data_IF_895953993994
#
_entry.id   IF_895953993994
#
_cell.length_a   1.000
_cell.length_b   1.000
_cell.length_c   1.000
_cell.angle_alpha   90.00
_cell.angle_beta   90.00
_cell.angle_gamma   90.00
#
_symmetry.space_group_name_H-M   'P 1'
#
loop_
_entity.id
_entity.type
_entity.pdbx_description
1 polymer ?
#
# COMPACT_ATOMS: atom_id res chain seq x y z
N UNK A 1 71.82 11.91 6.88
CA UNK A 1 70.97 10.22 6.96
C UNK A 1 69.59 11.00 6.88
N UNK A 2 68.80 11.33 5.91
CA UNK A 2 67.37 11.85 5.86
C UNK A 2 67.10 10.40 5.20
N UNK A 3 66.13 9.99 6.27
CA UNK A 3 65.00 8.60 5.71
C UNK A 3 63.74 9.34 4.95
N UNK A 4 64.00 9.52 3.65
CA UNK A 4 62.59 9.48 3.23
C UNK A 4 61.34 8.47 3.20
N UNK A 5 60.81 8.07 4.05
CA UNK A 5 59.56 6.94 4.12
C UNK A 5 58.44 7.45 3.12
N UNK A 6 58.95 7.41 2.07
CA UNK A 6 57.53 7.11 0.66
C UNK A 6 56.85 6.49 0.98
N UNK A 7 55.79 7.55 1.56
CA UNK A 7 54.43 7.37 1.63
C UNK A 7 53.62 6.87 -0.09
N UNK A 8 53.30 5.35 0.10
CA UNK A 8 53.10 4.73 -1.42
C UNK A 8 51.64 4.88 -0.77
N UNK A 9 50.58 5.93 -0.91
CA UNK A 9 49.29 6.06 -1.46
C UNK A 9 48.71 5.00 -1.95
N UNK A 10 48.77 3.89 -2.86
CA UNK A 10 49.26 2.62 -3.49
C UNK A 10 48.64 1.61 -2.68
N UNK A 11 49.55 1.35 -1.24
CA UNK A 11 49.18 0.31 -0.41
C UNK A 11 48.47 1.01 0.95
N UNK A 12 47.81 2.00 1.14
CA UNK A 12 47.17 2.84 1.76
C UNK A 12 45.57 2.32 0.97
N UNK A 13 45.70 2.85 -0.19
CA UNK A 13 44.15 2.61 -0.84
C UNK A 13 43.79 1.15 -1.05
N UNK A 14 45.09 0.25 -1.02
CA UNK A 14 44.55 -1.23 -0.90
C UNK A 14 44.40 -2.10 -0.03
N UNK A 15 44.92 -0.99 1.03
CA UNK A 15 44.22 -1.85 2.65
C UNK A 15 42.80 -1.12 2.69
N UNK A 16 42.51 0.25 2.08
CA UNK A 16 41.04 1.00 3.02
C UNK A 16 40.12 0.13 2.35
N UNK A 17 40.08 0.11 0.64
CA UNK A 17 39.26 -0.29 -0.33
C UNK A 17 38.08 -1.91 0.13
N UNK A 18 39.15 -2.85 0.81
CA UNK A 18 38.25 -3.95 1.42
C UNK A 18 37.65 -3.66 2.37
N UNK A 19 38.26 -2.58 3.41
CA UNK A 19 37.80 -2.79 4.44
C UNK A 19 36.31 -1.61 4.66
N UNK A 20 36.35 -0.65 3.61
CA UNK A 20 35.52 0.23 3.17
C UNK A 20 33.94 -0.21 2.52
N UNK A 21 34.65 -1.50 2.46
CA UNK A 21 33.40 -2.48 1.24
C UNK A 21 33.01 -3.07 2.52
N UNK A 22 33.70 -3.72 3.67
CA UNK A 22 32.79 -4.14 4.25
C UNK A 22 32.14 -3.37 5.85
N UNK A 23 32.61 -2.08 6.04
CA UNK A 23 32.04 -1.63 6.71
C UNK A 23 30.66 -0.63 6.26
N UNK A 24 30.59 0.00 4.95
CA UNK A 24 29.75 0.82 4.25
C UNK A 24 28.91 0.19 3.26
N UNK A 25 28.72 -0.79 3.32
CA UNK A 25 27.63 -1.69 2.43
C UNK A 25 26.38 -0.85 2.77
N UNK A 26 25.22 -0.70 1.98
CA UNK A 26 24.35 0.28 2.31
C UNK A 26 23.16 -0.82 2.50
N UNK A 27 22.63 -1.17 3.56
CA UNK A 27 21.96 -2.24 3.97
C UNK A 27 20.54 -2.77 3.14
N UNK A 28 20.48 -1.87 2.00
CA UNK A 28 19.98 -2.35 0.90
C UNK A 28 21.04 -3.40 -0.04
N UNK A 29 21.70 -3.60 -0.01
CA UNK A 29 22.57 -4.63 -0.56
C UNK A 29 22.70 -5.85 0.27
N UNK A 30 22.63 -5.99 1.67
CA UNK A 30 22.74 -6.65 2.55
C UNK A 30 21.39 -7.55 2.49
N UNK A 31 20.45 -6.08 2.92
CA UNK A 31 19.22 -7.09 3.03
C UNK A 31 18.27 -6.45 1.83
N UNK A 32 18.46 -6.62 0.90
CA UNK A 32 17.43 -5.90 -0.26
C UNK A 32 15.63 -6.19 0.18
N UNK A 33 15.19 -5.07 0.32
CA UNK A 33 13.62 -4.83 0.05
C UNK A 33 13.11 -5.00 -1.23
N UNK A 34 13.61 -4.88 -2.19
CA UNK A 34 13.20 -5.07 -3.74
C UNK A 34 13.89 -6.79 -3.58
N UNK A 35 12.69 -7.84 -4.05
CA UNK A 35 12.99 -8.83 -4.32
C UNK A 35 11.75 -9.54 -4.46
N UNK A 36 10.95 -9.27 -4.00
CA UNK A 36 9.42 -10.11 -4.11
C UNK A 36 8.64 -10.49 -5.79
N UNK A 37 8.87 -11.99 -5.93
CA UNK A 37 9.51 -12.51 -7.47
C UNK A 37 7.84 -13.32 -7.21
N UNK A 38 7.31 -13.64 -5.82
CA UNK A 38 5.53 -14.04 -6.14
C UNK A 38 4.80 -12.98 -5.65
N UNK A 39 3.49 -13.60 -6.47
CA UNK A 39 2.41 -12.17 -6.63
C UNK A 39 1.79 -12.45 -5.44
N UNK A 40 1.22 -11.88 -4.76
CA UNK A 40 -0.26 -11.87 -3.40
C UNK A 40 -1.38 -11.98 -4.17
N UNK A 41 -1.60 -13.51 -3.58
CA UNK A 41 -3.07 -13.71 -4.04
C UNK A 41 -4.40 -13.23 -3.38
N UNK A 42 -3.97 -12.30 -1.83
CA UNK A 42 -4.96 -11.21 -1.44
C UNK A 42 -4.25 -10.03 -1.25
N UNK A 43 -5.71 -8.96 -0.91
CA UNK A 43 -5.64 -7.65 -0.84
C UNK A 43 -4.88 -7.90 0.15
N UNK A 44 -4.28 -6.21 0.56
CA UNK A 44 -3.42 -5.58 1.61
C UNK A 44 -4.81 -4.60 2.41
N UNK A 45 -5.31 -4.77 3.32
CA UNK A 45 -6.21 -4.32 4.63
C UNK A 45 -5.73 -3.15 5.49
N UNK A 46 -6.24 -2.38 5.38
CA UNK A 46 -6.03 -1.02 6.38
C UNK A 46 -7.60 -0.46 7.10
N UNK A 47 -7.80 -0.49 8.27
CA UNK A 47 -8.85 -0.15 9.33
C UNK A 47 -8.08 1.55 9.74
N UNK A 48 -8.74 2.19 9.35
CA UNK A 48 -8.91 3.55 9.76
C UNK A 48 -10.13 4.56 10.35
N UNK A 49 -9.91 5.45 11.63
CA UNK A 49 -10.27 6.69 11.35
C UNK A 49 -9.76 7.99 11.96
N UNK A 50 -10.81 9.00 12.11
CA UNK A 50 -10.28 10.14 12.56
C UNK A 50 -8.94 10.25 13.14
N UNK A 51 -8.51 9.32 14.21
CA UNK A 51 -7.45 9.27 15.26
C UNK A 51 -6.23 8.47 14.65
N UNK A 52 -6.59 8.23 12.96
CA UNK A 52 -5.33 6.98 12.26
C UNK A 52 -4.59 7.88 11.80
N UNK A 53 -3.34 7.93 11.89
CA UNK A 53 -2.06 7.68 11.19
C UNK A 53 -2.27 7.54 9.97
N UNK A 54 -1.72 8.48 8.58
CA UNK A 54 -1.60 7.85 7.08
C UNK A 54 -2.91 7.81 6.51
N UNK A 55 -4.08 8.29 6.73
CA UNK A 55 -5.56 8.25 5.66
C UNK A 55 -5.20 8.87 4.50
N UNK A 56 -6.26 8.51 3.40
CA UNK A 56 -5.87 8.72 1.86
C UNK A 56 -6.30 10.62 2.26
N UNK A 57 -5.37 10.94 1.10
CA UNK A 57 -5.61 12.40 0.87
C UNK A 57 -7.00 12.62 -0.15
N UNK A 58 -7.09 13.53 -0.23
CA UNK A 58 -8.54 13.67 -1.69
C UNK A 58 -7.77 13.25 -2.65
N UNK A 59 -6.55 12.99 -3.44
CA UNK A 59 -5.98 12.81 -4.11
C UNK A 59 -5.85 11.14 -4.39
N UNK A 60 -6.15 10.95 -3.21
CA UNK A 60 -6.17 9.04 -2.95
C UNK A 60 -4.94 8.34 -2.92
N UNK A 61 -4.37 9.46 -2.24
CA UNK A 61 -2.57 9.13 -1.94
C UNK A 61 -2.87 8.59 -0.46
N UNK A 62 -2.11 7.84 0.35
CA UNK A 62 -1.68 7.78 1.57
C UNK A 62 -0.48 7.81 1.70
N UNK A 63 0.30 8.49 3.25
CA UNK A 63 1.44 8.90 3.38
C UNK A 63 1.72 8.57 4.60
N UNK A 64 2.70 8.34 4.95
CA UNK A 64 3.38 7.88 6.55
C UNK A 64 3.66 8.91 6.77
N UNK A 65 3.54 9.31 8.62
CA UNK A 65 3.74 10.46 8.88
C UNK A 65 5.07 11.08 9.07
N UNK A 66 5.99 10.08 8.79
CA UNK A 66 7.45 10.53 7.86
C UNK A 66 7.60 9.97 6.59
N UNK A 67 7.03 10.73 5.87
CA UNK A 67 7.07 10.59 4.53
C UNK A 67 9.18 10.92 3.60
N UNK A 68 10.25 11.24 4.78
CA UNK A 68 11.59 11.77 4.58
C UNK A 68 12.49 10.55 5.06
N UNK A 69 11.34 10.03 5.85
CA UNK A 69 12.66 9.16 7.11
C UNK A 69 13.58 8.38 6.18
N UNK A 70 14.65 8.59 6.45
CA UNK A 70 15.93 7.66 5.62
C UNK A 70 15.73 6.04 6.24
N UNK A 71 16.18 5.34 5.43
CA UNK A 71 16.19 3.80 5.80
C UNK A 71 17.27 3.26 5.18
N UNK A 72 18.53 3.91 5.00
CA UNK A 72 19.73 3.51 4.06
C UNK A 72 20.76 2.61 5.33
N UNK A 73 21.02 2.33 6.51
CA UNK A 73 21.13 1.52 7.11
C UNK A 73 20.29 0.94 8.12
N UNK A 74 21.26 -0.23 8.56
CA UNK A 74 20.19 -1.37 9.46
C UNK A 74 19.73 -0.93 10.83
N UNK A 75 21.00 -0.14 11.41
CA UNK A 75 20.17 1.10 12.43
C UNK A 75 18.85 1.59 11.98
N UNK A 76 19.31 2.03 11.42
CA UNK A 76 17.79 3.02 10.89
C UNK A 76 16.39 2.68 11.07
N UNK A 77 16.50 1.07 9.85
CA UNK A 77 15.61 0.07 9.60
C UNK A 77 15.14 0.12 11.31
N UNK A 78 16.61 -0.82 12.08
CA UNK A 78 15.52 -1.79 13.03
C UNK A 78 15.32 -0.17 14.20
N UNK A 79 15.92 0.72 14.15
CA UNK A 79 15.40 1.72 15.21
C UNK A 79 13.80 2.18 14.77
N UNK A 80 13.33 2.31 13.84
CA UNK A 80 12.40 2.56 12.85
C UNK A 80 11.42 1.86 13.11
N UNK A 81 11.91 0.61 12.80
CA UNK A 81 10.90 -0.46 12.64
C UNK A 81 10.27 -1.04 14.33
N UNK A 82 11.67 -0.52 15.11
CA UNK A 82 10.94 -1.21 16.83
C UNK A 82 10.32 0.28 17.24
N UNK A 83 10.24 1.63 17.00
CA UNK A 83 9.02 2.57 17.45
C UNK A 83 7.54 2.09 16.51
N UNK A 84 7.90 1.60 15.02
CA UNK A 84 6.37 2.05 14.41
C UNK A 84 5.38 0.36 14.79
N UNK A 85 6.42 -0.51 15.61
CA UNK A 85 5.64 -1.75 15.97
C UNK A 85 4.90 -1.46 17.69
N UNK A 86 5.83 -0.84 18.20
CA UNK A 86 5.49 -0.06 19.70
C UNK A 86 4.16 0.60 19.51
N UNK A 87 2.86 0.29 19.05
CA UNK A 87 1.30 1.20 19.42
C UNK A 87 1.65 2.34 20.74
N UNK A 88 2.12 1.69 21.55
CA UNK A 88 2.30 2.57 23.02
C UNK A 88 3.39 4.20 22.23
N UNK A 89 4.30 4.29 21.61
CA UNK A 89 4.97 5.20 20.75
C UNK A 89 4.36 5.74 19.39
N UNK A 90 4.05 7.07 19.61
CA UNK A 90 3.28 7.82 18.43
C UNK A 90 4.71 8.40 17.66
N UNK A 91 5.48 8.51 17.99
CA UNK A 91 6.51 8.84 17.22
C UNK A 91 6.64 8.43 15.17
N UNK A 92 6.27 9.86 14.75
CA UNK A 92 5.85 9.45 13.16
C UNK A 92 7.42 8.17 12.76
N UNK A 93 6.80 7.45 12.05
CA UNK A 93 7.84 6.83 11.05
C UNK A 93 7.60 6.09 9.66
N UNK A 94 8.64 6.17 9.07
CA UNK A 94 8.54 6.02 7.37
C UNK A 94 7.27 4.64 6.87
N UNK A 95 6.76 4.08 7.77
CA UNK A 95 5.84 2.93 7.37
C UNK A 95 4.19 3.02 7.29
N UNK A 96 3.53 2.54 6.83
CA UNK A 96 2.24 2.28 6.61
C UNK A 96 1.49 1.12 7.14
N UNK A 97 1.10 0.52 8.04
CA UNK A 97 0.79 -1.12 8.14
C UNK A 97 -0.64 -1.21 7.88
N UNK A 98 -0.50 -2.37 7.11
CA UNK A 98 -1.57 -3.03 6.63
C UNK A 98 -1.69 -4.38 7.02
N UNK A 99 -2.81 -4.99 6.94
CA UNK A 99 -3.17 -7.22 7.15
C UNK A 99 -4.03 -7.24 5.71
N UNK A 100 -3.49 -8.82 5.77
CA UNK A 100 -4.20 -9.31 4.88
C UNK A 100 -5.12 -10.10 5.38
N UNK A 101 -5.31 -9.82 6.75
CA UNK A 101 -6.31 -10.90 7.89
C UNK A 101 -7.90 -10.02 8.18
N UNK A 102 -8.79 -10.66 7.56
CA UNK A 102 -10.09 -10.44 8.05
C UNK A 102 -10.44 -10.04 9.63
N UNK A 103 -9.81 -11.23 10.37
CA UNK A 103 -9.74 -11.48 11.30
C UNK A 103 -8.95 -10.24 12.63
N UNK A 104 -8.39 -9.93 11.94
CA UNK A 104 -7.45 -8.65 12.60
C UNK A 104 -8.03 -7.09 12.32
N UNK A 105 -8.11 -7.09 11.13
CA UNK A 105 -9.44 -6.29 10.95
C UNK A 105 -10.78 -5.93 12.29
N UNK A 106 -11.40 -7.19 12.14
CA UNK A 106 -12.65 -7.10 13.21
C UNK A 106 -11.97 -7.23 14.48
N UNK A 107 -11.01 -7.79 15.27
CA UNK A 107 -10.28 -7.54 16.03
C UNK A 107 -10.37 -6.03 16.83
N UNK A 108 -9.35 -5.47 15.38
CA UNK A 108 -8.98 -3.97 15.59
C UNK A 108 -10.34 -3.06 15.55
N UNK A 109 -11.00 -3.68 15.15
CA UNK A 109 -12.14 -2.57 14.97
C UNK A 109 -12.94 -2.68 16.40
N UNK A 110 -13.35 -4.06 17.03
CA UNK A 110 -13.85 -3.95 18.47
C UNK A 110 -12.82 -3.82 19.09
N UNK A 111 -11.74 -3.63 19.31
CA UNK A 111 -11.10 -2.63 20.24
C UNK A 111 -10.40 -1.30 20.07
N UNK A 112 -10.99 -0.52 19.10
CA UNK A 112 -11.25 0.63 18.84
C UNK A 112 -12.97 1.25 19.20
N UNK A 113 -13.72 0.45 19.15
CA UNK A 113 -15.15 0.76 19.44
C UNK A 113 -15.17 0.70 21.02
N UNK A 114 -14.62 -0.24 21.55
CA UNK A 114 -14.59 -0.37 22.95
C UNK A 114 -13.92 0.91 23.58
N UNK A 115 -13.13 1.62 22.87
CA UNK A 115 -12.10 3.20 23.31
C UNK A 115 -12.96 4.18 22.84
N UNK A 116 -14.39 3.53 22.53
CA UNK A 116 -15.06 5.11 21.66
C UNK A 116 -14.69 5.82 19.99
N UNK A 117 -13.95 4.77 19.74
CA UNK A 117 -13.38 5.62 18.46
C UNK A 117 -14.45 4.74 17.33
N UNK A 118 -14.23 5.60 16.04
CA UNK A 118 -14.95 5.54 15.19
C UNK A 118 -15.68 6.95 14.63
N UNK A 119 -16.44 7.08 13.21
CA UNK A 119 -16.55 5.92 12.57
C UNK A 119 -15.24 5.28 11.46
N UNK A 120 -15.59 4.46 11.35
CA UNK A 120 -14.32 3.47 10.17
C UNK A 120 -14.48 3.16 9.08
N UNK A 121 -13.56 3.53 8.10
CA UNK A 121 -13.06 3.09 6.75
C UNK A 121 -12.35 2.12 6.66
N UNK A 122 -12.17 1.39 5.89
CA UNK A 122 -11.45 -0.15 5.54
C UNK A 122 -10.93 0.54 3.75
N UNK A 123 -9.59 0.91 3.89
CA UNK A 123 -8.95 0.84 2.68
C UNK A 123 -8.29 -0.49 2.17
N UNK A 124 -8.57 -0.48 1.15
CA UNK A 124 -8.20 -2.09 0.52
C UNK A 124 -7.47 -1.48 -0.89
N UNK A 125 -5.81 -2.57 -0.82
CA UNK A 125 -4.73 -2.48 -1.54
C UNK A 125 -4.85 -3.19 -2.39
N UNK A 126 -3.64 -3.11 -3.73
CA UNK A 126 -3.17 -4.41 -4.69
C UNK A 126 -1.57 -4.17 -4.73
N UNK A 127 -1.30 -4.96 -3.58
CA UNK A 127 0.44 -4.79 -3.41
C UNK A 127 1.00 -5.36 -4.51
N UNK A 128 0.67 -6.07 -5.23
CA UNK A 128 0.95 -6.43 -6.53
C UNK A 128 1.63 -5.43 -7.63
N UNK A 129 0.68 -3.87 -7.74
CA UNK A 129 0.98 -2.74 -8.33
C UNK A 129 2.05 -2.02 -7.69
N UNK A 130 1.91 -2.09 -6.41
CA UNK A 130 3.28 -1.46 -5.74
C UNK A 130 4.51 -2.19 -5.88
N UNK A 131 4.46 -3.84 -6.17
CA UNK A 131 5.69 -4.57 -6.46
C UNK A 131 6.42 -4.29 -8.21
N UNK A 132 5.31 -3.90 -8.65
CA UNK A 132 5.47 -3.81 -10.48
C UNK A 132 6.15 -2.39 -10.43
N UNK A 133 5.76 -1.49 -9.44
CA UNK A 133 6.04 -0.41 -9.25
C UNK A 133 7.43 -0.34 -8.82
N UNK A 134 8.25 -1.33 -8.63
CA UNK A 134 9.82 -1.54 -8.14
C UNK A 134 9.81 -1.38 -6.88
N UNK A 135 8.33 -1.11 -5.78
CA UNK A 135 8.55 -0.61 -4.43
C UNK A 135 8.02 -1.59 -3.43
N UNK A 136 8.86 -2.14 -2.52
CA UNK A 136 8.60 -3.11 -1.39
C UNK A 136 7.44 -3.00 -0.57
N UNK A 137 6.45 -4.58 -0.25
CA UNK A 137 5.67 -4.49 0.74
C UNK A 137 6.46 -5.37 1.27
N UNK A 138 6.88 -5.52 2.64
CA UNK A 138 7.56 -5.89 3.76
C UNK A 138 6.51 -6.56 4.65
N UNK A 139 6.55 -8.00 4.87
CA UNK A 139 5.67 -8.82 6.22
C UNK A 139 6.77 -8.16 7.27
N UNK A 140 5.91 -7.89 8.24
CA UNK A 140 6.62 -7.25 9.53
C UNK A 140 6.75 -8.45 10.85
N UNK A 141 6.56 -9.47 10.44
CA UNK A 141 7.57 -10.92 11.04
C UNK A 141 9.16 -11.23 10.82
N UNK A 142 9.04 -11.08 9.81
CA UNK A 142 10.09 -11.60 8.89
C UNK A 142 10.91 -10.31 8.93
N UNK A 143 11.25 -8.40 8.98
CA UNK A 143 11.60 -8.11 8.94
C UNK A 143 12.16 -7.64 10.88
N UNK A 144 11.09 -8.26 11.88
CA UNK A 144 11.13 -8.06 13.18
C UNK A 144 12.53 -9.35 13.42
N UNK A 145 12.24 -10.50 12.87
CA UNK A 145 13.65 -11.12 12.83
C UNK A 145 14.63 -11.30 12.42
N UNK A 146 14.51 -10.26 10.94
CA UNK A 146 16.19 -9.97 10.63
C UNK A 146 16.35 -9.17 11.61
N UNK A 147 15.84 -7.74 11.71
CA UNK A 147 16.47 -6.99 13.00
C UNK A 147 16.85 -6.71 14.33
N UNK A 148 16.28 -8.39 14.55
CA UNK A 148 16.26 -8.66 15.89
C UNK A 148 15.15 -8.02 16.87
N UNK A 149 14.02 -7.36 16.32
CA UNK A 149 13.19 -6.37 17.12
C UNK A 149 12.27 -7.16 18.03
N UNK A 150 12.45 -6.45 19.20
CA UNK A 150 11.53 -6.96 20.52
C UNK A 150 10.33 -6.95 20.42
N UNK A 151 9.47 -8.46 20.40
CA UNK A 151 8.22 -7.99 20.71
C UNK A 151 7.41 -6.78 21.23
N UNK A 152 6.80 -6.26 21.14
CA UNK A 152 6.00 -5.50 22.51
C UNK A 152 5.12 -5.98 22.78
N UNK A 153 4.48 -7.07 22.30
CA UNK A 153 3.41 -7.65 22.83
C UNK A 153 3.01 -8.87 22.32
N UNK A 154 3.31 -10.19 23.70
CA UNK A 154 3.59 -11.06 23.02
C UNK A 154 2.36 -12.15 22.82
N UNK A 155 1.29 -11.56 22.97
CA UNK A 155 0.50 -12.05 22.27
C UNK A 155 -0.03 -11.84 20.62
N UNK A 156 0.65 -11.21 20.37
CA UNK A 156 0.07 -10.00 18.68
C UNK A 156 0.94 -11.29 17.53
N UNK A 157 0.31 -11.83 17.09
CA UNK A 157 1.06 -12.64 15.75
C UNK A 157 0.91 -11.84 14.65
N UNK A 158 2.17 -11.73 13.76
CA UNK A 158 2.80 -10.28 12.72
C UNK A 158 2.74 -11.31 11.61
N UNK A 159 2.28 -12.71 11.34
CA UNK A 159 2.72 -13.39 9.80
C UNK A 159 1.52 -12.70 9.30
N UNK A 160 0.59 -12.36 9.04
CA UNK A 160 -0.43 -11.53 8.08
C UNK A 160 -0.23 -9.83 8.12
N UNK A 161 0.78 -9.36 9.10
CA UNK A 161 1.13 -8.12 9.31
C UNK A 161 1.82 -7.72 7.93
N UNK A 162 1.89 -6.60 7.38
CA UNK A 162 2.44 -5.87 6.08
C UNK A 162 3.18 -4.50 6.08
N UNK A 163 3.91 -4.12 5.93
CA UNK A 163 4.36 -2.50 5.99
C UNK A 163 4.68 -2.33 4.50
N UNK A 164 4.31 -1.09 4.00
CA UNK A 164 4.44 -0.41 2.71
C UNK A 164 5.27 1.12 3.15
N UNK A 165 6.35 1.31 2.57
CA UNK A 165 6.92 2.59 2.79
C UNK A 165 6.36 4.00 2.28
N UNK A 166 6.83 4.80 3.22
CA UNK A 166 6.28 6.26 2.63
C UNK A 166 4.61 6.90 2.27
N UNK A 167 4.72 6.45 1.03
CA UNK A 167 3.05 6.44 0.87
C UNK A 167 3.13 5.11 -0.66
N UNK A 168 1.17 4.82 -0.64
CA UNK A 168 0.76 4.00 -1.11
C UNK A 168 -0.03 5.06 -2.39
N UNK A 169 0.28 4.42 -3.71
CA UNK A 169 -0.54 6.21 -4.36
C UNK A 169 -1.90 5.30 -4.47
N UNK A 170 -2.48 6.27 -5.65
CA UNK A 170 -3.54 5.57 -5.90
C UNK A 170 -4.10 4.69 -6.75
N UNK A 171 -3.17 4.43 -7.47
CA UNK A 171 -3.56 3.21 -8.89
C UNK A 171 -2.85 1.98 -8.20
N UNK A 172 -2.34 2.05 -6.41
CA UNK A 172 -2.37 0.86 -5.93
C UNK A 172 -3.57 0.57 -4.62
N UNK A 173 -4.46 1.49 -4.92
CA UNK A 173 -6.12 1.22 -4.33
C UNK A 173 -7.10 0.65 -4.98
N UNK A 174 -7.63 -0.24 -4.30
CA UNK A 174 -8.85 -1.39 -4.97
C UNK A 174 -10.00 -0.64 -4.41
N UNK A 175 -10.24 0.31 -3.29
CA UNK A 175 -11.37 1.14 -3.11
C UNK A 175 -11.30 1.48 -1.33
N UNK A 176 -12.21 2.01 -0.74
CA UNK A 176 -12.96 2.33 0.17
C UNK A 176 -13.96 2.17 0.58
N UNK A 177 -14.08 1.18 1.82
CA UNK A 177 -15.54 1.25 2.37
C UNK A 177 -16.30 1.40 3.79
N UNK A 178 -16.79 2.23 3.69
CA UNK A 178 -17.32 2.27 5.12
C UNK A 178 -17.35 0.72 5.90
N UNK A 179 -16.98 1.53 7.27
CA UNK A 179 -16.47 -0.26 7.74
C UNK A 179 -18.26 -0.76 8.30
N UNK A 180 -18.76 0.03 9.04
CA UNK A 180 -20.15 -0.54 9.49
C UNK A 180 -21.18 -0.97 8.69
N UNK A 181 -20.86 -0.51 6.93
CA UNK A 181 -22.03 -1.12 6.28
C UNK A 181 -20.99 -2.22 5.87
N UNK A 182 -19.94 -2.81 5.61
CA UNK A 182 -19.29 -3.76 5.21
C UNK A 182 -19.68 -5.03 6.28
N UNK A 183 -19.74 -5.11 7.88
CA UNK A 183 -19.72 -5.75 8.55
C UNK A 183 -20.85 -6.34 8.75
N UNK A 184 -22.06 -5.57 8.02
CA UNK A 184 -23.51 -6.07 7.68
C UNK A 184 -23.23 -7.65 6.92
N UNK A 185 -22.81 -8.09 6.15
CA UNK A 185 -22.12 -8.85 5.33
C UNK A 185 -21.29 -9.95 6.40
N UNK A 186 -21.69 -10.65 6.56
CA UNK A 186 -20.67 -12.09 7.37
C UNK A 186 -19.31 -13.00 6.93
N UNK A 187 -19.39 -12.74 5.47
CA UNK A 187 -18.70 -13.03 4.56
C UNK A 187 -17.94 -11.77 3.26
N UNK A 188 -18.16 -10.38 4.09
CA UNK A 188 -17.53 -9.15 3.49
C UNK A 188 -15.94 -9.41 3.04
N UNK A 189 -15.24 -10.02 3.49
CA UNK A 189 -14.10 -10.19 2.47
C UNK A 189 -14.21 -10.96 1.28
N UNK A 190 -14.61 -12.22 1.38
CA UNK A 190 -15.08 -13.28 0.10
C UNK A 190 -16.23 -12.59 -0.47
N UNK A 191 -17.01 -12.28 0.11
CA UNK A 191 -17.97 -11.84 -0.99
C UNK A 191 -18.07 -10.50 -1.66
N UNK A 192 -17.37 -9.29 -1.09
CA UNK A 192 -17.49 -8.12 -1.58
C UNK A 192 -15.82 -7.71 -2.31
N UNK A 193 -14.84 -7.61 -0.89
CA UNK A 193 -13.51 -7.07 -0.84
C UNK A 193 -12.57 -8.01 -2.08
N UNK A 194 -13.00 -9.37 -2.33
CA UNK A 194 -11.73 -10.21 -3.10
C UNK A 194 -12.55 -10.07 -4.27
N UNK A 195 -14.10 -10.17 -4.72
CA UNK A 195 -14.41 -9.98 -6.19
C UNK A 195 -13.74 -7.95 -6.75
N UNK A 196 -14.06 -7.24 -5.71
CA UNK A 196 -13.56 -6.24 -5.91
C UNK A 196 -11.98 -5.84 -6.16
N UNK A 197 -11.19 -6.87 -5.37
CA UNK A 197 -9.45 -6.56 -5.80
C UNK A 197 -9.57 -7.46 -7.40
N UNK A 198 -10.18 -8.67 -7.42
CA UNK A 198 -10.16 -9.16 -8.73
C UNK A 198 -10.45 -8.96 -10.37
N UNK A 199 -11.64 -7.56 -9.78
CA UNK A 199 -12.20 -6.86 -10.85
C UNK A 199 -11.15 -5.79 -11.35
N UNK A 200 -10.34 -5.25 -9.99
CA UNK A 200 -9.89 -4.28 -10.00
C UNK A 200 -8.08 -4.52 -11.16
N UNK A 201 -8.26 -5.13 -10.69
CA UNK A 201 -7.09 -6.32 -11.93
C UNK A 201 -6.76 -6.75 -13.03
N UNK A 202 -8.43 -7.42 -13.24
CA UNK A 202 -8.84 -7.47 -14.55
C UNK A 202 -9.02 -6.27 -15.53
N UNK A 203 -9.45 -5.24 -15.13
CA UNK A 203 -9.55 -4.16 -15.80
C UNK A 203 -8.06 -3.59 -15.89
N UNK A 204 -7.18 -3.81 -15.38
CA UNK A 204 -5.72 -3.07 -15.53
C UNK A 204 -5.07 -4.52 -16.70
N UNK A 205 -5.28 -5.68 -16.54
CA UNK A 205 -5.15 -6.33 -17.54
C UNK A 205 -5.34 -6.15 -19.37
N UNK A 206 -7.08 -5.88 -19.24
CA UNK A 206 -7.87 -5.48 -20.38
C UNK A 206 -7.12 -4.40 -20.98
N UNK A 207 -6.61 -2.80 -19.99
CA UNK A 207 -6.39 -1.55 -20.43
C UNK A 207 -5.21 -2.05 -21.18
N UNK A 208 -3.53 -2.64 -20.06
CA UNK A 208 -3.05 -3.34 -21.07
C UNK A 208 -2.55 -3.42 -22.12
N UNK A 209 -3.19 -4.58 -22.25
CA UNK A 209 -3.42 -5.21 -23.70
C UNK A 209 -3.56 -4.50 -24.60
N UNK A 210 -4.94 -3.63 -24.20
CA UNK A 210 -5.47 -2.69 -25.51
C UNK A 210 -4.48 -1.90 -25.72
N UNK A 211 -3.61 -0.79 -24.54
CA UNK A 211 -2.86 -0.22 -24.69
C UNK A 211 -1.59 -0.68 -25.76
N UNK A 212 -1.27 -2.12 -25.58
CA UNK A 212 0.15 -2.33 -26.05
C UNK A 212 -0.59 -2.96 -27.63
N UNK A 213 -2.04 -3.33 -27.63
CA UNK A 213 -2.56 -3.37 -29.01
C UNK A 213 -2.43 -2.13 -29.81
N UNK A 214 -2.40 -1.37 -29.36
CA UNK A 214 -2.71 0.57 -29.88
C UNK A 214 -1.12 1.24 -29.94
N UNK A 215 0.15 -0.02 -29.30
CA UNK A 215 1.28 0.60 -29.84
C UNK A 215 1.84 -0.47 -30.38
N UNK A 216 1.27 -1.50 -30.84
CA UNK A 216 2.33 -2.57 -32.32
C UNK A 216 0.87 -2.46 -33.25
N UNK A 217 -0.10 -2.07 -33.43
CA UNK A 217 -0.34 -1.23 -34.02
C UNK A 217 0.31 -0.05 -35.23
N UNK A 218 1.17 -0.75 -35.78
CA UNK A 218 1.56 0.04 -37.23
C UNK A 218 0.95 0.63 -37.76
N UNK A 219 1.14 1.99 -37.35
CA UNK A 219 0.13 2.81 -37.87
C UNK A 219 0.29 2.90 -39.54
N UNK A 220 -0.41 2.42 -39.90
CA UNK A 220 -0.64 2.35 -42.04
C UNK A 220 -0.31 3.79 -42.42
N UNK A 221 0.87 4.82 -41.67
CA UNK A 221 0.98 5.94 -42.21
C UNK A 221 1.51 5.84 -44.02
N UNK A 222 0.88 6.13 -44.66
CA UNK A 222 0.99 5.79 -46.44
C UNK A 222 2.28 6.83 -46.24
N UNK A 223 3.76 7.06 -45.58
CA UNK A 223 4.51 7.87 -46.19
C UNK A 223 5.73 6.94 -45.20
N UNK A 224 6.07 5.99 -44.82
CA UNK A 224 6.38 4.80 -44.08
C UNK A 224 7.09 3.95 -45.74
N UNK A 225 8.48 4.22 -44.94
CA UNK A 225 8.94 3.76 -46.69
C UNK A 225 9.66 1.63 -46.43
N UNK A 226 8.99 1.58 -45.57
CA UNK A 226 9.33 0.06 -45.16
C UNK A 226 7.99 -1.17 -45.61
N UNK A 227 7.37 -0.85 -46.00
CA UNK A 227 6.39 -1.70 -46.69
C UNK A 227 6.54 -2.85 -47.59
N UNK A 228 7.22 -3.49 -47.72
CA UNK A 228 7.19 -4.69 -48.19
C UNK A 228 5.79 -5.68 -48.12
N UNK A 229 5.17 -5.16 -49.15
CA UNK A 229 4.12 -6.06 -49.03
C UNK A 229 3.71 -7.77 -49.30
N UNK A 230 3.36 -8.02 -48.75
CA UNK A 230 2.88 -9.39 -48.94
C UNK A 230 1.50 -9.78 -48.65
N UNK A 231 1.30 -10.38 -49.87
CA UNK A 231 -0.78 -10.67 -49.54
C UNK A 231 -1.01 -11.89 -48.77
N UNK A 232 -2.37 -11.47 -48.08
CA UNK A 232 -3.66 -12.65 -48.27
C UNK A 232 -3.81 -13.48 -47.30
N UNK A 233 -4.68 -13.03 -45.99
CA UNK A 233 -5.00 -14.22 -45.29
C UNK A 233 -6.43 -13.61 -45.04
N UNK A 234 -7.91 -14.18 -46.30
CA UNK A 234 -9.20 -13.88 -45.45
C UNK A 234 -9.34 -14.85 -44.31
N UNK A 235 -9.93 -14.17 -43.23
CA UNK A 235 -10.39 -14.47 -42.51
C UNK A 235 -11.78 -13.80 -41.39
N UNK A 236 -12.98 -14.55 -41.90
CA UNK A 236 -14.31 -13.69 -41.35
C UNK A 236 -14.44 -13.98 -39.63
N UNK A 237 -14.18 -13.39 -38.82
CA UNK A 237 -15.58 -13.42 -37.88
C UNK A 237 -16.33 -12.25 -37.24
N UNK A 238 -17.64 -12.49 -37.86
CA UNK A 238 -18.97 -11.97 -37.69
C UNK A 238 -18.57 -10.77 -36.07
N UNK A 239 -19.75 -10.06 -36.52
CA UNK A 239 -20.96 -9.52 -35.72
C UNK A 239 -21.23 -9.78 -34.29
N UNK A 240 -20.90 -8.96 -33.03
CA UNK A 240 -21.82 -9.49 -31.92
C UNK A 240 -22.17 -7.75 -31.10
N UNK A 241 -23.45 -7.17 -31.89
CA UNK A 241 -23.78 -6.19 -31.72
C UNK A 241 -25.03 -6.58 -30.25
N UNK A 242 -24.61 -5.95 -29.15
CA UNK A 242 -25.28 -6.37 -28.07
C UNK A 242 -25.76 -5.35 -27.49
N UNK A 243 -27.47 -4.72 -28.09
CA UNK A 243 -28.21 -3.97 -27.61
C UNK A 243 -28.82 -4.46 -26.17
N UNK A 244 -28.87 -3.04 -25.25
CA UNK A 244 -29.45 -3.04 -24.25
C UNK A 244 -29.69 -1.67 -23.98
N UNK A 245 -31.29 -1.14 -24.62
CA UNK A 245 -31.86 0.02 -24.24
C UNK A 245 -32.72 -0.98 -23.76
N UNK A 246 -33.13 -0.45 -22.40
CA UNK A 246 -34.33 -0.15 -21.49
C UNK A 246 -34.42 0.89 -20.27
N UNK A 247 -35.19 1.89 -21.24
CA UNK A 247 -36.24 2.84 -20.40
C UNK A 247 -37.82 2.68 -20.04
N UNK A 248 -38.26 2.66 -19.17
CA UNK A 248 -38.46 3.94 -18.35
C UNK A 248 -39.43 3.80 -17.25
N UNK A 249 -40.04 4.44 -16.43
CA UNK A 249 -41.08 4.95 -15.48
C UNK A 249 -41.55 4.05 -14.70
N UNK A 250 -42.71 4.46 -13.77
CA UNK A 250 -42.43 5.11 -12.87
C UNK A 250 -42.78 5.20 -11.62
N UNK A 251 -43.54 5.95 -10.31
CA UNK A 251 -43.87 6.65 -9.60
C UNK A 251 -43.89 7.42 -8.37
N UNK A 252 -43.75 8.29 -8.06
CA UNK A 252 -44.51 8.62 -6.56
C UNK A 252 -44.82 7.98 -5.34
N UNK A 253 -44.02 8.65 -4.48
CA UNK A 253 -45.12 8.98 -3.23
C UNK A 253 -44.29 10.39 -2.34
N UNK A 254 -44.31 11.46 -2.17
CA UNK A 254 -44.57 12.49 -1.03
C UNK A 254 -44.78 11.92 0.09
N UNK A 255 -44.25 12.85 1.29
CA UNK A 255 -44.74 13.42 2.09
C UNK A 255 -43.74 14.00 3.32
N UNK A 256 -43.77 14.61 3.27
CA UNK A 256 -43.62 15.58 5.11
C UNK A 256 -42.55 15.88 6.03
N UNK A 257 -41.89 16.78 5.71
CA UNK A 257 -42.14 17.72 7.67
C UNK A 257 -41.45 17.23 8.83
N UNK A 258 -40.42 17.59 9.09
CA UNK A 258 -39.97 18.13 10.58
C UNK A 258 -39.17 18.94 10.82
N UNK A 259 -39.32 20.71 11.16
CA UNK A 259 -38.23 21.42 11.28
C UNK A 259 -37.40 20.77 12.88
N UNK A 260 -36.23 20.90 13.05
CA UNK A 260 -35.31 22.18 13.50
C UNK A 260 -35.16 22.09 15.11
N UNK A 261 -33.97 22.22 16.05
CA UNK A 261 -33.17 23.26 15.95
C UNK A 261 -31.74 23.11 16.36
N UNK A 262 -30.67 23.91 15.52
CA UNK A 262 -29.66 24.04 16.05
C UNK A 262 -29.00 24.15 17.99
N UNK A 263 -28.16 24.05 18.57
CA UNK A 263 -27.79 24.24 19.68
C UNK A 263 -26.35 24.35 19.68
N UNK A 264 -25.80 25.60 19.96
CA UNK A 264 -24.55 26.01 20.42
C UNK A 264 -23.76 25.48 21.36
N UNK A 265 -22.45 25.77 21.24
CA UNK A 265 -21.12 25.58 22.76
C UNK A 265 -20.98 24.33 23.31
N UNK A 266 -20.17 23.82 23.06
CA UNK A 266 -18.46 24.55 23.91
C UNK A 266 -17.70 23.57 23.71
N UNK A 267 -16.19 24.66 24.08
CA UNK A 267 -15.03 24.03 23.58
C UNK A 267 -14.52 23.26 24.96
N UNK A 268 -13.67 22.08 25.03
CA UNK A 268 -12.36 21.43 26.32
C UNK A 268 -11.80 20.93 25.76
N UNK A 269 -10.74 21.83 25.88
CA UNK A 269 -9.81 20.78 25.95
C UNK A 269 -9.62 20.24 26.76
N UNK A 270 -9.15 18.70 26.57
CA UNK A 270 -8.35 17.82 27.40
C UNK A 270 -7.59 17.27 26.93
N UNK A 271 -6.40 17.96 27.46
CA UNK A 271 -5.08 17.28 27.74
C UNK A 271 -5.25 16.15 28.60
N UNK A 272 -4.74 15.44 29.51
CA UNK A 272 -4.30 14.02 30.03
C UNK A 272 -5.28 13.07 30.29
N UNK A 273 -4.58 11.77 30.58
CA UNK A 273 -3.63 11.50 30.95
C UNK A 273 -3.56 9.64 30.28
N UNK A 274 -2.32 8.56 30.29
CA UNK A 274 -1.53 8.51 30.89
C UNK A 274 -1.38 7.24 32.22
N UNK A 275 -2.36 6.68 31.97
CA UNK A 275 -2.04 5.06 32.94
C UNK A 275 -2.55 3.76 31.99
N UNK A 276 -1.50 3.08 31.70
CA UNK A 276 -0.99 2.23 32.72
C UNK A 276 -2.25 1.16 32.65
N UNK A 277 -1.95 -0.20 31.92
CA UNK A 277 -1.98 -1.54 31.91
C UNK A 277 -1.23 -2.05 30.65
#
# INVERSE_FOLDING_TARGET
MENDATFNSGIVSGLLYPLLRTVFQPEEDRHPWRGRRQPFDRPLLRLWDGQSGSQPDPNGRMRSREGRGRLDSFRSRKDSLTIHINHRNWTPTPYISFTDSSSEIESLARLRTRRGRGPFTLTVIDPDKRVRNGLPVLNVRDEMEEYNVPDPYASVEYNDHYICLWEVTADEFVGNWNYNDLIIHKNWLQEIIIPAFWRARQVMRVGGLSNLFNRLSLSTDASDSTNFSHEGFQSSTEELAWDFDDELENEHNDSDDAHYPLSDKSGSDKHDEGEEA
#
